data_IF_137840244568
#
_entry.id   IF_137840244568
#
_cell.length_a   1.000
_cell.length_b   1.000
_cell.length_c   1.000
_cell.angle_alpha   90.00
_cell.angle_beta   90.00
_cell.angle_gamma   90.00
#
_symmetry.space_group_name_H-M   'P 1'
#
loop_
_entity.id
_entity.type
_entity.pdbx_description
1 polymer ?
#
# COMPACT_ATOMS: atom_id res chain seq x y z
N UNK A 1 -31.08 -67.03 -25.84
CA UNK A 1 -31.59 -65.84 -24.94
C UNK A 1 -30.48 -66.32 -23.81
N UNK A 2 -29.44 -65.65 -23.77
CA UNK A 2 -28.76 -65.43 -22.15
C UNK A 2 -27.44 -64.60 -23.00
N UNK A 3 -27.43 -63.41 -22.18
CA UNK A 3 -26.34 -62.60 -21.81
C UNK A 3 -25.44 -63.24 -20.75
N UNK A 4 -23.66 -63.21 -20.85
CA UNK A 4 -22.91 -62.13 -20.44
C UNK A 4 -21.92 -61.94 -21.07
N UNK A 5 -21.28 -60.12 -20.24
CA UNK A 5 -20.27 -60.09 -19.67
C UNK A 5 -19.27 -59.26 -20.82
N UNK A 6 -19.05 -57.99 -20.32
CA UNK A 6 -17.65 -57.32 -20.45
C UNK A 6 -16.70 -56.50 -21.10
N UNK A 7 -16.84 -55.11 -21.27
CA UNK A 7 -15.38 -55.18 -21.89
C UNK A 7 -15.10 -53.31 -21.07
N UNK A 8 -14.53 -53.10 -20.69
CA UNK A 8 -13.75 -51.94 -19.61
C UNK A 8 -12.91 -50.92 -20.47
N UNK A 9 -13.50 -49.68 -20.65
CA UNK A 9 -12.76 -48.77 -21.37
C UNK A 9 -12.92 -47.63 -20.64
N UNK A 10 -12.46 -46.44 -19.54
CA UNK A 10 -10.68 -46.28 -19.91
C UNK A 10 -11.43 -44.74 -19.66
N UNK A 11 -11.10 -44.20 -18.67
CA UNK A 11 -11.21 -42.78 -18.57
C UNK A 11 -10.27 -42.31 -19.09
N UNK A 12 -10.01 -40.88 -19.73
CA UNK A 12 -9.54 -39.91 -19.90
C UNK A 12 -10.36 -38.81 -19.90
N UNK A 13 -10.07 -38.49 -18.79
CA UNK A 13 -10.27 -36.66 -18.12
C UNK A 13 -9.64 -35.65 -19.19
N UNK A 14 -9.79 -35.04 -19.63
CA UNK A 14 -8.91 -34.29 -20.49
C UNK A 14 -8.71 -33.22 -19.35
N UNK A 15 -7.89 -32.53 -18.93
CA UNK A 15 -7.65 -31.42 -17.94
C UNK A 15 -7.46 -30.12 -19.10
N UNK A 16 -8.56 -29.52 -19.48
CA UNK A 16 -8.26 -28.08 -19.87
C UNK A 16 -7.93 -27.35 -19.00
N UNK A 17 -6.42 -26.61 -19.60
CA UNK A 17 -5.83 -25.47 -18.67
C UNK A 17 -7.23 -24.58 -18.57
N UNK A 18 -7.87 -23.66 -17.68
CA UNK A 18 -8.18 -22.52 -17.55
C UNK A 18 -7.03 -21.71 -17.29
N UNK A 19 -7.04 -20.41 -17.73
CA UNK A 19 -6.58 -19.42 -17.40
C UNK A 19 -6.90 -19.16 -16.29
N UNK A 20 -5.63 -18.74 -15.22
CA UNK A 20 -6.19 -18.47 -13.77
C UNK A 20 -6.23 -16.93 -13.84
N UNK A 21 -7.70 -16.39 -14.06
CA UNK A 21 -7.91 -14.83 -14.25
C UNK A 21 -7.54 -14.68 -12.43
N UNK A 22 -6.72 -13.67 -12.51
CA UNK A 22 -6.23 -13.32 -11.19
C UNK A 22 -7.99 -12.56 -10.34
N UNK A 23 -7.94 -12.96 -9.06
CA UNK A 23 -8.40 -13.03 -7.83
C UNK A 23 -8.12 -11.65 -7.04
N UNK A 24 -7.93 -10.83 -7.47
CA UNK A 24 -8.50 -9.41 -6.51
C UNK A 24 -9.76 -9.86 -5.67
N UNK A 25 -9.44 -10.78 -5.13
CA UNK A 25 -9.86 -10.67 -3.59
C UNK A 25 -10.10 -9.37 -2.85
N UNK A 26 -11.53 -8.93 -2.98
CA UNK A 26 -12.38 -8.25 -2.20
C UNK A 26 -12.23 -9.01 -0.70
N UNK A 27 -11.19 -8.01 0.41
CA UNK A 27 -11.57 -8.41 1.89
C UNK A 27 -12.87 -8.45 2.42
N UNK A 28 -13.64 -9.23 2.73
CA UNK A 28 -14.62 -8.61 3.39
C UNK A 28 -14.80 -7.64 4.25
N UNK A 29 -16.06 -6.88 4.56
CA UNK A 29 -16.31 -5.93 5.14
C UNK A 29 -16.26 -6.04 6.81
N UNK A 30 -16.17 -7.18 6.84
CA UNK A 30 -16.52 -7.54 8.76
C UNK A 30 -14.95 -8.44 9.01
N UNK A 31 -13.90 -8.36 8.52
CA UNK A 31 -12.74 -8.33 9.04
C UNK A 31 -12.16 -7.64 10.52
N UNK A 32 -11.96 -8.50 11.61
CA UNK A 32 -12.03 -7.74 13.08
C UNK A 32 -10.54 -7.18 13.00
N UNK A 33 -9.48 -7.83 11.86
CA UNK A 33 -8.40 -7.32 11.68
C UNK A 33 -8.15 -5.79 10.55
N UNK A 34 -9.08 -5.02 10.01
CA UNK A 34 -9.14 -4.17 8.88
C UNK A 34 -8.15 -2.82 9.37
N UNK A 35 -7.70 -2.68 9.14
CA UNK A 35 -7.12 -1.29 9.49
C UNK A 35 -8.39 0.02 8.95
N UNK A 36 -8.66 0.57 10.18
CA UNK A 36 -9.73 1.85 10.08
C UNK A 36 -9.53 2.34 9.20
N UNK A 37 -8.40 3.00 8.68
CA UNK A 37 -8.13 3.73 7.40
C UNK A 37 -7.51 3.08 6.06
N UNK A 38 -7.86 4.11 5.49
CA UNK A 38 -7.57 3.69 3.64
C UNK A 38 -6.04 3.50 3.71
N UNK A 39 -5.37 2.54 2.95
CA UNK A 39 -4.00 2.22 2.53
C UNK A 39 -4.02 2.91 1.18
N UNK A 40 -2.79 3.39 1.33
CA UNK A 40 -2.27 4.13 -0.55
C UNK A 40 -2.27 2.77 -1.40
N UNK A 41 -2.82 3.11 -2.55
CA UNK A 41 -2.71 1.77 -3.32
C UNK A 41 -2.00 2.54 -4.75
N UNK A 42 -1.04 1.68 -4.90
CA UNK A 42 0.21 2.04 -6.08
C UNK A 42 -0.21 1.46 -7.42
N UNK A 43 -0.21 2.24 -8.40
CA UNK A 43 -0.20 1.39 -9.81
C UNK A 43 1.32 1.74 -10.33
N UNK A 44 2.01 0.66 -11.06
CA UNK A 44 3.15 1.27 -11.97
C UNK A 44 2.71 2.07 -12.89
N UNK A 45 3.90 2.99 -12.83
CA UNK A 45 3.54 4.34 -13.80
C UNK A 45 4.83 4.56 -14.70
N UNK A 46 4.92 4.44 -16.14
CA UNK A 46 6.00 5.00 -16.47
C UNK A 46 7.26 6.35 -16.11
N UNK A 47 8.75 6.09 -16.14
CA UNK A 47 9.23 7.34 -15.60
C UNK A 47 9.85 8.54 -16.25
N UNK A 48 9.19 9.46 -16.36
CA UNK A 48 9.48 10.64 -17.23
C UNK A 48 10.89 10.72 -16.78
N UNK A 49 11.45 11.67 -17.90
CA UNK A 49 13.00 11.89 -18.33
C UNK A 49 12.35 13.83 -18.67
N UNK A 50 13.31 14.29 -18.19
CA UNK A 50 13.70 14.59 -17.10
C UNK A 50 12.80 14.31 -15.56
N UNK A 51 13.75 14.45 -14.83
CA UNK A 51 12.70 13.79 -13.40
C UNK A 51 12.64 15.44 -12.43
N UNK A 52 12.02 16.49 -13.09
CA UNK A 52 12.09 17.49 -12.44
C UNK A 52 10.76 18.40 -11.70
N UNK A 53 10.02 17.26 -10.97
CA UNK A 53 8.60 18.05 -10.77
C UNK A 53 8.53 17.02 -9.40
N UNK A 54 7.71 17.37 -8.46
CA UNK A 54 7.64 16.55 -7.30
C UNK A 54 6.19 14.96 -7.57
N UNK A 55 5.83 15.84 -8.83
CA UNK A 55 5.19 14.50 -9.23
C UNK A 55 5.79 13.57 -9.82
N UNK A 56 7.01 13.98 -10.56
CA UNK A 56 8.16 12.24 -11.42
C UNK A 56 8.99 12.13 -10.36
N UNK A 57 8.92 12.41 -8.98
CA UNK A 57 9.71 11.67 -7.78
C UNK A 57 8.53 11.19 -7.52
N UNK A 58 7.23 11.39 -7.28
CA UNK A 58 6.19 10.71 -6.25
C UNK A 58 6.23 9.78 -7.42
N UNK A 59 6.07 9.47 -8.50
CA UNK A 59 6.28 8.57 -9.43
C UNK A 59 7.48 7.51 -8.99
N UNK A 60 8.76 7.71 -9.33
CA UNK A 60 9.93 7.39 -8.47
C UNK A 60 9.68 6.36 -7.47
N UNK A 61 8.50 7.11 -6.56
CA UNK A 61 8.80 6.92 -4.90
C UNK A 61 7.79 5.61 -5.10
N UNK A 62 6.70 5.85 -5.67
CA UNK A 62 5.30 4.65 -6.12
C UNK A 62 6.69 3.21 -6.21
N UNK A 63 6.90 3.79 -7.19
CA UNK A 63 8.05 2.41 -8.01
C UNK A 63 8.68 2.06 -7.60
N UNK A 64 9.33 2.25 -6.57
CA UNK A 64 10.24 1.88 -5.77
C UNK A 64 9.41 1.18 -4.26
N UNK A 65 8.58 1.46 -4.18
CA UNK A 65 7.35 0.84 -2.93
C UNK A 65 7.02 -0.25 -3.55
N UNK A 66 6.62 -0.23 -5.22
CA UNK A 66 5.89 -1.61 -5.42
C UNK A 66 7.35 -2.63 -5.80
N UNK A 67 8.19 -2.39 -6.20
CA UNK A 67 9.36 -2.93 -5.97
C UNK A 67 10.10 -3.61 -4.62
N UNK A 68 9.49 -3.23 -3.53
CA UNK A 68 9.21 -3.34 -2.12
C UNK A 68 11.13 -2.81 -1.79
N UNK A 69 11.11 -1.92 -2.70
CA UNK A 69 12.92 -0.82 -2.38
C UNK A 69 12.50 0.47 -1.51
N UNK A 70 11.91 -0.10 -0.26
CA UNK A 70 11.29 1.30 0.58
C UNK A 70 12.62 1.88 0.99
N UNK A 71 13.42 1.65 1.11
CA UNK A 71 14.57 2.94 0.91
C UNK A 71 14.78 4.17 -0.01
N UNK A 72 14.74 3.63 -1.48
CA UNK A 72 14.62 4.14 -2.33
C UNK A 72 13.56 5.14 -2.78
N UNK A 73 12.34 4.29 -1.93
CA UNK A 73 10.79 4.93 -2.14
C UNK A 73 10.80 6.03 -0.72
N UNK A 74 11.61 6.19 0.44
CA UNK A 74 11.51 6.91 1.03
C UNK A 74 12.32 8.42 0.65
N UNK A 75 13.73 7.71 -0.21
CA UNK A 75 14.50 8.75 -0.46
C UNK A 75 13.74 9.82 -1.84
N UNK A 76 12.82 9.29 -2.81
CA UNK A 76 12.25 9.72 -3.56
C UNK A 76 10.88 10.59 -3.21
N UNK A 77 10.27 10.20 -2.09
CA UNK A 77 9.34 11.17 -1.34
C UNK A 77 9.66 12.25 -0.75
N UNK A 78 10.61 11.64 0.01
CA UNK A 78 11.51 13.17 0.07
C UNK A 78 12.43 14.15 -0.44
N UNK A 79 12.50 13.54 -1.82
CA UNK A 79 12.97 14.27 -3.30
C UNK A 79 11.69 15.41 -3.56
N UNK A 80 10.37 14.53 -3.67
CA UNK A 80 8.79 14.80 -4.18
C UNK A 80 8.54 16.01 -2.76
N UNK A 81 8.82 16.12 -2.10
CA UNK A 81 8.49 16.76 -0.92
C UNK A 81 9.24 18.15 -0.71
N UNK A 82 10.39 17.98 -1.09
CA UNK A 82 11.27 19.10 -1.43
C UNK A 82 10.87 19.83 -2.32
N UNK A 83 10.63 19.13 -3.38
CA UNK A 83 10.08 20.14 -4.74
C UNK A 83 8.76 20.47 -4.51
N UNK A 84 8.35 20.01 -3.71
CA UNK A 84 6.57 21.05 -3.62
C UNK A 84 6.67 22.10 -2.81
N UNK A 85 8.13 22.43 -2.09
CA UNK A 85 8.32 23.30 -1.56
C UNK A 85 7.41 23.62 0.01
N UNK A 86 7.91 21.93 0.46
CA UNK A 86 7.77 21.37 1.51
C UNK A 86 6.25 21.84 2.23
N UNK A 87 5.19 20.28 2.06
CA UNK A 87 4.47 20.37 2.88
C UNK A 87 2.67 21.09 1.94
N UNK A 88 3.27 21.28 1.14
CA UNK A 88 1.99 21.80 0.00
C UNK A 88 0.99 20.92 -0.06
N UNK A 89 1.82 19.64 -0.39
CA UNK A 89 1.03 18.03 -0.77
C UNK A 89 0.83 17.07 0.47
N UNK A 90 0.29 16.91 1.65
CA UNK A 90 -0.10 15.88 2.56
C UNK A 90 -0.14 14.61 2.13
N UNK A 91 -0.77 14.63 1.44
CA UNK A 91 -0.72 13.17 0.60
C UNK A 91 0.86 12.72 0.15
N UNK A 92 1.80 13.29 -0.07
CA UNK A 92 3.14 13.22 -0.35
C UNK A 92 3.70 12.77 1.51
N UNK A 93 3.00 13.08 2.17
CA UNK A 93 3.83 12.90 3.60
C UNK A 93 2.87 11.46 4.48
N UNK A 94 1.79 11.21 3.99
CA UNK A 94 0.95 10.05 4.15
C UNK A 94 1.36 9.03 3.89
N UNK A 95 1.72 9.32 2.04
CA UNK A 95 2.07 7.86 1.58
C UNK A 95 4.06 8.00 2.10
N UNK A 96 5.01 8.74 2.19
CA UNK A 96 6.03 8.55 2.94
C UNK A 96 5.87 7.97 3.91
N UNK A 97 5.14 8.22 5.10
CA UNK A 97 4.80 8.01 6.42
C UNK A 97 4.74 6.21 6.42
N UNK A 98 3.34 5.82 5.35
CA UNK A 98 3.21 4.66 5.09
C UNK A 98 4.48 3.51 4.89
N UNK A 99 5.34 4.43 3.97
CA UNK A 99 6.67 3.63 3.56
C UNK A 99 7.39 3.43 4.86
N UNK A 100 7.56 4.42 5.62
CA UNK A 100 8.49 4.34 6.94
C UNK A 100 8.02 3.43 7.51
N UNK A 101 6.23 3.44 7.93
CA UNK A 101 5.94 2.57 8.85
C UNK A 101 6.31 1.12 8.40
N UNK A 102 6.26 0.68 6.77
CA UNK A 102 6.95 -0.78 6.10
C UNK A 102 8.32 -0.66 6.25
N UNK A 103 9.40 -0.11 6.56
CA UNK A 103 10.86 -0.05 7.31
C UNK A 103 10.77 -0.27 8.66
N UNK A 104 9.42 0.20 9.43
CA UNK A 104 9.65 -0.05 10.78
C UNK A 104 10.19 1.36 11.65
N UNK A 105 10.19 2.46 10.78
CA UNK A 105 10.61 3.42 10.83
C UNK A 105 9.30 4.43 12.02
N UNK A 106 8.82 3.87 12.91
CA UNK A 106 7.55 4.19 13.55
C UNK A 106 7.85 5.98 13.95
N UNK A 107 8.86 6.12 14.44
CA UNK A 107 9.08 7.52 14.98
C UNK A 107 8.46 8.86 13.75
N UNK A 108 9.46 8.13 12.36
CA UNK A 108 9.52 8.99 11.77
C UNK A 108 8.43 9.06 11.14
N UNK A 109 7.52 7.73 10.70
CA UNK A 109 6.32 7.17 10.26
C UNK A 109 4.82 8.42 11.25
N UNK A 110 5.17 8.51 11.97
CA UNK A 110 4.61 9.36 13.21
C UNK A 110 4.61 10.68 12.87
N UNK A 111 5.86 11.04 12.98
CA UNK A 111 6.02 12.26 12.54
C UNK A 111 5.25 12.88 10.82
N UNK A 112 5.46 12.30 10.01
CA UNK A 112 4.75 12.73 8.65
C UNK A 112 3.53 12.06 8.67
N UNK A 113 3.00 11.01 9.37
CA UNK A 113 1.31 11.57 9.40
C UNK A 113 0.73 12.48 10.32
N UNK A 114 1.46 12.72 11.59
CA UNK A 114 1.11 14.00 12.53
C UNK A 114 1.18 15.41 11.52
N UNK A 115 1.73 15.91 10.45
CA UNK A 115 1.91 16.77 9.65
C UNK A 115 0.96 16.84 8.38
N UNK A 116 0.88 15.50 7.94
CA UNK A 116 0.05 15.41 7.11
C UNK A 116 -1.38 15.98 7.40
N UNK A 117 -1.75 15.19 9.22
CA UNK A 117 -2.83 15.54 9.80
C UNK A 117 -3.11 16.97 9.35
N UNK A 118 -2.08 17.50 9.89
CA UNK A 118 -2.54 19.27 10.37
C UNK A 118 -2.81 19.67 9.26
N UNK A 119 -1.90 19.32 8.14
CA UNK A 119 -2.02 20.30 6.74
C UNK A 119 -3.49 20.20 6.31
N UNK A 120 -4.18 19.11 6.26
CA UNK A 120 -5.70 18.36 6.09
C UNK A 120 -6.40 18.80 6.88
N UNK A 121 -6.15 19.16 7.81
CA UNK A 121 -7.27 19.70 8.83
C UNK A 121 -7.31 21.65 8.49
N UNK A 122 -6.18 22.00 8.06
CA UNK A 122 -6.08 23.38 7.54
C UNK A 122 -6.56 23.26 6.05
N UNK A 123 -6.53 22.47 5.65
CA UNK A 123 -7.44 22.27 4.44
C UNK A 123 -9.13 22.36 4.80
N UNK A 124 -9.44 22.00 5.58
CA UNK A 124 -10.80 21.51 5.67
C UNK A 124 -10.86 20.32 4.78
N UNK A 125 -10.27 19.04 4.78
CA UNK A 125 -9.90 18.13 4.09
C UNK A 125 -10.55 16.26 5.07
N UNK A 126 -11.65 16.79 5.78
CA UNK A 126 -11.59 15.84 6.47
C UNK A 126 -11.94 14.46 6.82
N UNK A 127 -12.02 13.99 5.38
CA UNK A 127 -11.38 12.74 5.11
C UNK A 127 -10.30 12.12 5.04
N UNK A 128 -9.07 13.13 4.64
CA UNK A 128 -7.82 12.88 4.39
C UNK A 128 -7.04 12.92 5.95
N UNK A 129 -8.16 14.21 7.04
CA UNK A 129 -7.00 13.94 8.30
C UNK A 129 -7.53 13.57 8.93
N UNK A 130 -8.96 12.60 8.85
CA UNK A 130 -9.10 11.36 9.77
C UNK A 130 -8.38 10.03 9.10
N UNK A 131 -7.98 9.80 7.74
CA UNK A 131 -7.52 8.90 6.93
C UNK A 131 -5.64 9.26 8.25
N UNK A 132 -5.09 10.20 7.91
CA UNK A 132 -4.10 10.34 8.56
C UNK A 132 -3.40 10.36 10.01
N UNK A 133 -4.83 10.46 10.64
CA UNK A 133 -4.99 10.43 12.16
C UNK A 133 -5.22 9.04 12.60
N UNK A 134 -5.59 8.09 11.68
CA UNK A 134 -5.47 6.80 12.30
C UNK A 134 -4.62 5.78 11.52
N UNK A 135 -3.95 6.31 10.62
CA UNK A 135 -2.59 5.69 10.37
C UNK A 135 -1.82 5.99 11.37
N UNK A 136 -1.32 7.11 12.03
CA UNK A 136 -0.77 7.68 12.86
C UNK A 136 -0.89 6.95 14.34
N UNK A 137 -2.41 7.13 14.64
CA UNK A 137 -2.75 6.31 16.36
C UNK A 137 -2.45 4.31 15.48
N UNK A 138 -2.45 3.99 14.56
CA UNK A 138 -2.25 2.74 14.36
C UNK A 138 -0.83 2.70 14.60
N UNK A 139 0.39 2.95 13.65
CA UNK A 139 1.64 3.15 14.14
C UNK A 139 2.13 3.35 15.26
N UNK A 140 1.77 4.29 16.16
CA UNK A 140 1.79 4.11 17.53
C UNK A 140 1.93 2.95 17.97
N UNK A 141 0.62 2.60 18.10
CA UNK A 141 0.23 0.94 18.81
C UNK A 141 1.05 -0.24 18.28
N UNK A 142 1.36 -0.17 16.84
CA UNK A 142 2.85 -0.90 16.48
C UNK A 142 4.35 -0.41 17.06
N UNK A 143 4.12 0.54 17.56
CA UNK A 143 5.28 0.35 18.18
C UNK A 143 5.93 0.44 19.72
N UNK A 144 4.45 0.86 20.06
CA UNK A 144 4.29 0.50 21.91
C UNK A 144 4.04 -1.27 21.80
N UNK A 145 4.26 -2.04 21.14
CA UNK A 145 3.42 -3.83 20.95
C UNK A 145 4.82 -4.26 20.57
N UNK A 146 6.26 -3.53 19.85
CA UNK A 146 7.31 -3.92 19.78
C UNK A 146 8.41 -3.83 20.80
N UNK A 147 7.99 -2.62 21.50
CA UNK A 147 8.90 -2.20 22.37
C UNK A 147 8.58 -2.94 24.19
N UNK A 148 7.32 -3.36 24.48
CA UNK A 148 6.45 -4.08 24.99
C UNK A 148 6.98 -5.56 24.94
N UNK A 149 7.22 -6.02 24.20
CA UNK A 149 7.88 -7.66 23.11
C UNK A 149 9.35 -7.98 23.62
N UNK A 150 10.50 -6.86 23.60
CA UNK A 150 11.48 -6.67 23.84
C UNK A 150 11.90 -6.54 25.53
#
# INVERSE_FOLDING_TARGET
MKLPHTFVIGSVIGLTLTPLLAFAQSIPESSPNRPIFSLPTFERQPLLHPLNTANDWQTVAQNAFLAQDYLNSVAAYGKAIDLAQGSDRPGLLEERGWVLYRLGQFERADQDFRQAAALHLQRQQWTSYNNARQMRQFVGNQAERLDSAS
#
